data_IF_880509550038
#
_entry.id   IF_880509550038
#
_cell.length_a   1.000
_cell.length_b   1.000
_cell.length_c   1.000
_cell.angle_alpha   90.00
_cell.angle_beta   90.00
_cell.angle_gamma   90.00
#
_symmetry.space_group_name_H-M   'P 1'
#
loop_
_entity.id
_entity.type
_entity.pdbx_description
1 polymer ?
#
# COMPACT_ATOMS: atom_id res chain seq x y z
N UNK A 1 -17.77 -0.34 7.58
CA UNK A 1 -17.75 -0.60 6.19
C UNK A 1 -17.08 0.18 5.21
N UNK A 2 -15.92 -0.19 4.85
CA UNK A 2 -14.65 0.20 3.57
C UNK A 2 -15.14 -1.10 2.64
N UNK A 3 -16.67 -0.91 2.40
CA UNK A 3 -16.94 -1.46 1.07
C UNK A 3 -16.52 -1.21 -0.44
N UNK A 4 -15.35 -0.30 -0.77
CA UNK A 4 -14.74 0.21 -1.68
C UNK A 4 -13.71 -0.54 -1.84
N UNK A 5 -13.74 -1.65 -3.12
CA UNK A 5 -13.39 -2.05 -3.63
C UNK A 5 -11.74 -1.47 -3.60
N UNK A 6 -10.85 -2.41 -2.55
CA UNK A 6 -9.45 -2.24 -2.57
C UNK A 6 -8.68 -1.86 -3.75
N UNK A 7 -8.66 -2.51 -4.73
CA UNK A 7 -8.14 -2.19 -6.18
C UNK A 7 -8.62 -0.88 -6.97
N UNK A 8 -10.18 -0.33 -6.70
CA UNK A 8 -10.50 0.99 -7.09
C UNK A 8 -9.64 2.25 -6.00
N UNK A 9 -9.56 1.88 -5.09
CA UNK A 9 -9.02 2.95 -4.08
C UNK A 9 -7.64 2.99 -4.50
N UNK A 10 -6.64 2.02 -4.74
CA UNK A 10 -5.25 2.41 -5.36
C UNK A 10 -5.62 3.05 -6.86
N UNK A 11 -6.15 2.64 -7.58
CA UNK A 11 -6.73 3.12 -8.87
C UNK A 11 -6.75 5.10 -8.73
N UNK A 12 -8.20 5.37 -8.30
CA UNK A 12 -8.52 6.55 -7.95
C UNK A 12 -7.41 7.23 -7.29
N UNK A 13 -6.37 6.95 -6.31
CA UNK A 13 -5.52 7.41 -5.46
C UNK A 13 -4.07 7.84 -7.00
N UNK A 14 -3.83 6.96 -7.79
CA UNK A 14 -2.97 7.14 -8.57
C UNK A 14 -3.47 8.63 -9.44
N UNK A 15 -5.01 8.62 -10.17
CA UNK A 15 -5.78 9.59 -11.01
C UNK A 15 -5.80 10.79 -10.06
N UNK A 16 -5.56 10.75 -9.18
CA UNK A 16 -5.29 12.28 -8.11
C UNK A 16 -4.02 12.32 -7.63
N UNK A 17 -3.50 11.97 -7.93
CA UNK A 17 -1.73 11.89 -7.15
C UNK A 17 -0.98 12.22 -8.39
N UNK A 18 -1.10 13.08 -9.11
CA UNK A 18 0.10 13.15 -9.96
C UNK A 18 1.71 13.42 -9.99
N UNK A 19 2.04 13.22 -8.74
CA UNK A 19 2.97 13.97 -7.96
C UNK A 19 3.93 12.58 -7.48
N UNK A 20 3.06 11.48 -7.95
CA UNK A 20 3.77 10.02 -7.65
C UNK A 20 4.62 9.60 -8.24
N UNK A 21 6.14 9.78 -8.05
CA UNK A 21 6.92 9.16 -8.83
C UNK A 21 6.79 7.74 -9.43
N UNK A 22 8.16 7.66 -10.57
CA UNK A 22 7.42 6.01 -11.15
C UNK A 22 7.29 5.14 -10.27
N UNK A 23 8.26 4.81 -9.39
CA UNK A 23 8.46 3.53 -8.56
C UNK A 23 6.94 3.46 -8.07
N UNK A 24 6.51 4.69 -7.05
CA UNK A 24 5.79 4.17 -6.59
C UNK A 24 4.48 4.09 -7.34
N UNK A 25 4.61 4.70 -8.14
CA UNK A 25 3.45 4.14 -9.49
C UNK A 25 3.09 2.93 -9.89
N UNK A 26 4.26 2.63 -10.74
CA UNK A 26 4.58 1.16 -10.94
C UNK A 26 4.27 0.10 -9.30
N UNK A 27 5.15 0.43 -8.34
CA UNK A 27 4.60 -1.03 -7.11
C UNK A 27 3.03 -1.22 -6.84
N UNK A 28 2.21 0.56 -7.11
CA UNK A 28 0.84 0.63 -7.07
C UNK A 28 0.02 -0.16 -7.98
N UNK A 29 0.31 0.00 -8.98
CA UNK A 29 -0.26 -0.59 -10.41
C UNK A 29 0.23 -2.12 -10.25
N UNK A 30 1.33 -3.03 -9.78
CA UNK A 30 1.88 -4.03 -9.53
C UNK A 30 0.63 -4.53 -8.71
N UNK A 31 0.27 -3.97 -7.18
CA UNK A 31 -0.57 -4.17 -6.34
C UNK A 31 -2.20 -4.28 -7.07
N UNK A 32 -2.40 -3.35 -7.50
CA UNK A 32 -3.81 -3.07 -8.72
C UNK A 32 -3.55 -4.74 -9.63
N UNK A 33 -3.00 -4.55 -10.05
CA UNK A 33 -2.86 -6.28 -11.16
C UNK A 33 -3.14 -7.61 -10.20
N UNK A 34 -2.34 -7.68 -8.97
CA UNK A 34 -2.17 -8.70 -8.15
C UNK A 34 -3.97 -9.00 -7.14
N UNK A 35 -4.40 -7.69 -7.14
CA UNK A 35 -5.86 -7.51 -6.28
C UNK A 35 -6.71 -8.23 -7.43
N UNK A 36 -5.98 -8.10 -8.70
CA UNK A 36 -7.03 -8.41 -9.88
C UNK A 36 -7.22 -10.17 -10.16
N UNK A 37 -6.45 -10.61 -9.56
CA UNK A 37 -5.96 -12.41 -9.59
C UNK A 37 -7.19 -12.77 -9.02
N UNK A 38 -7.78 -13.66 -9.43
CA UNK A 38 -8.50 -15.24 -8.34
C UNK A 38 -7.67 -15.89 -7.77
N UNK A 39 -7.79 -15.56 -6.33
CA UNK A 39 -7.30 -16.65 -5.09
C UNK A 39 -5.94 -15.83 -4.14
N UNK A 40 -5.79 -14.08 -4.81
CA UNK A 40 -5.13 -13.36 -4.35
C UNK A 40 -5.49 -12.85 -3.07
N UNK A 41 -4.91 -13.21 -1.79
CA UNK A 41 -5.37 -12.83 -0.49
C UNK A 41 -4.80 -11.32 -0.15
N UNK A 42 -6.09 -10.30 -0.90
CA UNK A 42 -5.89 -9.14 -0.27
C UNK A 42 -5.06 -8.06 0.46
N UNK A 43 -5.27 -8.32 1.57
CA UNK A 43 -4.71 -8.19 2.80
C UNK A 43 -3.25 -8.45 2.61
N UNK A 44 -2.54 -9.59 2.18
CA UNK A 44 -1.21 -9.93 2.05
C UNK A 44 -0.55 -8.60 0.88
N UNK A 45 -1.25 -9.12 -0.63
CA UNK A 45 -1.19 -7.90 -0.86
C UNK A 45 -0.91 -6.52 -0.32
N UNK A 46 -1.69 -6.08 -0.08
CA UNK A 46 -1.87 -4.66 0.54
C UNK A 46 -0.55 -4.75 1.85
N UNK A 47 -0.48 -5.69 2.48
CA UNK A 47 0.67 -5.53 3.49
C UNK A 47 2.17 -5.41 2.83
N UNK A 48 2.37 -6.20 1.28
CA UNK A 48 3.69 -6.10 0.35
C UNK A 48 3.62 -4.73 -0.19
N UNK A 49 2.55 -4.15 -0.48
CA UNK A 49 2.31 -2.70 -0.82
C UNK A 49 2.96 -1.75 0.01
N UNK A 50 2.06 -1.70 1.23
CA UNK A 50 3.34 -0.58 2.57
C UNK A 50 4.61 -1.11 2.98
N UNK A 51 5.00 -2.22 2.68
CA UNK A 51 6.16 -2.68 3.03
C UNK A 51 7.27 -1.81 1.99
N UNK A 52 6.64 -2.28 1.00
CA UNK A 52 7.34 -1.73 -0.59
C UNK A 52 7.27 0.10 -0.21
N UNK A 53 6.14 0.29 0.21
CA UNK A 53 6.19 2.01 0.45
C UNK A 53 7.21 2.83 1.82
N UNK A 54 7.12 1.81 2.68
CA UNK A 54 7.93 1.58 4.20
C UNK A 54 9.06 1.86 3.70
N UNK A 55 9.96 0.59 2.71
CA UNK A 55 10.85 0.75 2.28
C UNK A 55 11.60 2.11 1.16
N UNK A 56 10.78 2.36 0.71
CA UNK A 56 10.80 3.37 -0.02
C UNK A 56 11.13 4.59 0.68
N UNK A 57 10.14 4.91 1.86
CA UNK A 57 10.31 6.35 2.94
C UNK A 57 11.82 6.09 3.53
N UNK A 58 12.45 4.59 4.09
CA UNK A 58 13.32 4.49 4.32
C UNK A 58 14.69 4.88 3.70
N UNK A 59 14.28 4.83 1.91
CA UNK A 59 15.30 4.95 0.98
C UNK A 59 15.17 6.90 0.71
N UNK A 60 14.72 7.48 1.79
CA UNK A 60 14.25 8.68 1.47
C UNK A 60 13.61 9.04 -0.55
N UNK A 61 12.74 8.12 -0.98
CA UNK A 61 12.44 7.98 -2.23
C UNK A 61 10.94 7.66 -2.52
N UNK A 62 10.77 8.19 -1.35
CA UNK A 62 9.54 8.64 -1.00
C UNK A 62 8.48 9.89 -1.40
N UNK A 63 7.38 10.32 -2.12
CA UNK A 63 6.85 11.54 -2.33
C UNK A 63 5.88 11.65 -1.32
N UNK A 64 5.49 13.30 -1.13
CA UNK A 64 4.50 13.51 0.14
C UNK A 64 2.88 12.43 -0.51
N UNK A 65 2.73 12.71 -1.44
CA UNK A 65 1.54 11.77 -1.89
C UNK A 65 1.60 9.99 -1.59
N UNK A 66 3.02 9.52 -2.24
CA UNK A 66 3.07 8.14 -1.43
C UNK A 66 3.36 8.09 0.16
N UNK A 67 3.65 9.38 0.99
CA UNK A 67 4.00 9.30 2.81
C UNK A 67 2.59 9.26 2.90
N UNK A 68 1.22 9.90 1.79
CA UNK A 68 -0.05 10.40 2.78
C UNK A 68 -0.50 8.50 2.24
N UNK A 69 -0.43 7.89 1.24
CA UNK A 69 -0.91 6.27 1.16
C UNK A 69 -0.36 5.42 1.94
N UNK A 70 0.96 5.50 2.32
CA UNK A 70 1.55 4.85 3.49
C UNK A 70 0.87 5.20 4.91
N UNK A 71 0.47 6.04 5.06
CA UNK A 71 -0.19 6.50 6.43
C UNK A 71 -2.17 6.17 6.16
N UNK A 72 -2.26 6.28 5.28
CA UNK A 72 -3.84 5.44 4.94
C UNK A 72 -3.58 4.46 5.05
N UNK A 73 -2.66 3.61 4.49
CA UNK A 73 -2.31 2.04 4.34
C UNK A 73 -2.25 1.71 6.03
N UNK A 74 -1.83 2.70 6.77
CA UNK A 74 -1.44 1.96 8.17
C UNK A 74 -2.56 2.71 9.11
N UNK A 75 -3.57 3.33 8.68
CA UNK A 75 -4.50 3.95 9.85
C UNK A 75 -6.03 3.15 9.39
N UNK A 76 -6.15 2.73 8.06
CA UNK A 76 -7.21 1.69 8.39
C UNK A 76 -7.38 0.31 8.93
N UNK A 77 -8.25 -0.32 9.58
CA UNK A 77 -8.05 -1.37 10.08
C UNK A 77 -7.73 -2.67 9.24
N UNK A 78 -6.76 -2.13 8.04
CA UNK A 78 -6.00 -3.02 6.87
C UNK A 78 -5.10 -3.35 7.48
N UNK A 79 -4.47 -2.86 8.58
CA UNK A 79 -2.94 -3.40 8.96
C UNK A 79 -3.18 -3.86 10.66
N UNK A 80 -4.28 -3.51 11.18
CA UNK A 80 -4.10 -4.04 12.49
C UNK A 80 -3.84 -5.72 12.77
N UNK A 81 -4.18 -6.59 12.14
CA UNK A 81 -4.12 -7.54 12.34
C UNK A 81 -3.06 -8.30 12.20
N UNK A 82 -2.10 -7.35 11.70
CA UNK A 82 -0.51 -7.37 10.71
C UNK A 82 0.29 -7.23 11.65
N UNK A 83 0.14 -6.02 12.35
CA UNK A 83 1.11 -5.17 13.08
C UNK A 83 0.93 -5.72 14.29
N UNK A 84 -0.17 -6.46 14.94
CA UNK A 84 0.30 -7.45 16.34
C UNK A 84 0.80 -8.53 16.09
N UNK A 85 1.18 -9.12 14.44
CA UNK A 85 2.43 -9.98 14.63
C UNK A 85 3.80 -9.61 13.99
N UNK A 86 3.77 -8.48 14.02
CA UNK A 86 4.97 -7.29 14.16
C UNK A 86 6.13 -7.52 15.42
N UNK A 87 5.60 -8.43 16.00
CA UNK A 87 7.01 -8.36 17.15
C UNK A 87 8.14 -8.81 16.58
N UNK A 88 8.49 -8.30 15.33
CA UNK A 88 9.51 -8.52 14.49
C UNK A 88 10.44 -7.87 13.46
N UNK A 89 10.35 -6.82 14.53
CA UNK A 89 11.49 -6.24 14.36
C UNK A 89 12.03 -5.10 16.01
N UNK A 90 12.71 -6.52 16.75
CA UNK A 90 13.28 -6.67 17.47
C UNK A 90 13.70 -7.92 18.20
N UNK A 91 14.92 -8.27 17.69
CA UNK A 91 16.01 -9.14 18.26
C UNK A 91 17.37 -8.67 16.68
#
# INVERSE_FOLDING_TARGET
MFKTDKRNYLKKFIENHPDLNDIEKQVIQNSIVNLGRPKVWQDKELTHLAKSFQKLSLDSKLSDDGKVLLKQLHKGDWFFGILYNLKFFGN
#
